data_IF_705374584136
#
_entry.id   IF_705374584136
#
_cell.length_a   1.000
_cell.length_b   1.000
_cell.length_c   1.000
_cell.angle_alpha   90.00
_cell.angle_beta   90.00
_cell.angle_gamma   90.00
#
_symmetry.space_group_name_H-M   'P 1'
#
loop_
_entity.id
_entity.type
_entity.pdbx_description
1 polymer ?
#
# COMPACT_ATOMS: atom_id res chain seq x y z
N UNK A 1 21.25 45.59 -83.61
CA UNK A 1 20.22 46.44 -83.09
C UNK A 1 19.70 46.41 -81.54
N UNK A 2 19.70 47.04 -80.93
CA UNK A 2 19.32 47.51 -79.23
C UNK A 2 20.27 46.09 -78.40
N UNK A 3 20.97 47.28 -77.64
CA UNK A 3 21.19 46.82 -76.23
C UNK A 3 19.60 46.52 -75.57
N UNK A 4 19.74 45.77 -74.23
CA UNK A 4 19.62 45.78 -72.68
C UNK A 4 20.15 45.40 -71.61
N UNK A 5 20.56 46.08 -70.97
CA UNK A 5 21.07 45.18 -69.50
C UNK A 5 19.78 44.84 -68.61
N UNK A 6 19.98 44.51 -68.02
CA UNK A 6 19.39 44.78 -66.58
C UNK A 6 19.25 43.22 -65.23
N UNK A 7 19.56 43.90 -64.16
CA UNK A 7 19.75 43.33 -62.54
C UNK A 7 19.40 42.36 -62.28
N UNK A 8 20.50 42.22 -61.30
CA UNK A 8 19.81 40.92 -60.29
C UNK A 8 19.09 41.14 -59.29
N UNK A 9 18.69 40.51 -59.02
CA UNK A 9 17.74 40.23 -57.55
C UNK A 9 17.44 39.10 -56.97
N UNK A 10 18.55 38.88 -55.98
CA UNK A 10 18.50 38.03 -54.70
C UNK A 10 16.83 37.65 -54.07
N UNK A 11 16.82 36.49 -54.63
CA UNK A 11 15.28 35.64 -54.20
C UNK A 11 15.77 34.96 -52.54
N UNK A 12 15.68 35.12 -51.49
CA UNK A 12 16.22 34.53 -50.34
C UNK A 12 15.38 33.19 -50.20
N UNK A 13 15.71 31.89 -50.64
CA UNK A 13 14.56 31.07 -50.20
C UNK A 13 14.96 30.49 -48.19
N UNK A 14 14.12 30.88 -47.90
CA UNK A 14 13.83 30.30 -46.21
C UNK A 14 13.35 28.93 -46.47
N UNK A 15 14.08 28.43 -46.34
CA UNK A 15 13.99 26.80 -45.84
C UNK A 15 13.10 26.87 -44.43
N UNK A 16 11.63 26.66 -44.26
CA UNK A 16 10.91 26.07 -43.06
C UNK A 16 11.43 24.45 -42.84
N UNK A 17 12.74 24.62 -42.16
CA UNK A 17 12.45 22.97 -41.21
C UNK A 17 11.16 23.09 -40.51
N UNK A 18 10.35 22.20 -40.59
CA UNK A 18 9.09 22.19 -39.56
C UNK A 18 9.67 21.24 -38.60
N UNK A 19 10.46 21.77 -37.77
CA UNK A 19 10.39 20.48 -36.42
C UNK A 19 9.10 19.94 -35.83
N UNK A 20 8.68 19.07 -36.48
CA UNK A 20 8.04 18.08 -35.76
C UNK A 20 8.57 17.60 -34.21
N UNK A 21 8.18 18.46 -32.94
CA UNK A 21 7.94 17.88 -31.90
C UNK A 21 6.98 16.99 -31.82
N UNK A 22 7.44 15.73 -31.14
CA UNK A 22 6.66 15.10 -30.76
C UNK A 22 5.96 15.34 -29.71
N UNK A 23 4.90 15.77 -29.79
CA UNK A 23 3.54 16.35 -28.49
C UNK A 23 3.47 14.99 -27.57
N UNK A 24 4.50 14.63 -26.52
CA UNK A 24 4.39 13.94 -25.55
C UNK A 24 3.41 14.37 -24.62
N UNK A 25 1.70 13.64 -24.69
CA UNK A 25 1.25 14.20 -23.68
C UNK A 25 1.74 13.30 -22.44
N UNK A 26 1.42 14.28 -21.72
CA UNK A 26 1.62 13.92 -20.28
C UNK A 26 -0.08 13.38 -19.81
N UNK A 27 0.16 12.36 -19.54
CA UNK A 27 -1.55 12.41 -18.90
C UNK A 27 -1.42 12.27 -17.74
N UNK A 28 -2.08 13.78 -17.06
CA UNK A 28 -1.93 13.76 -15.49
C UNK A 28 -2.85 12.79 -14.86
N UNK A 29 -2.20 12.97 -13.76
CA UNK A 29 -2.64 11.63 -12.71
C UNK A 29 -4.48 12.13 -12.53
N UNK A 30 -5.02 11.35 -12.92
CA UNK A 30 -6.74 11.57 -11.90
C UNK A 30 -7.01 12.37 -10.33
N UNK A 31 -7.61 13.34 -10.54
CA UNK A 31 -7.99 13.80 -9.47
C UNK A 31 -9.00 12.58 -8.41
N UNK A 32 -8.52 13.12 -7.04
CA UNK A 32 -9.18 12.01 -6.63
C UNK A 32 -10.64 12.24 -6.28
N UNK A 33 -11.28 10.85 -5.92
CA UNK A 33 -12.68 10.98 -5.75
C UNK A 33 -13.45 12.01 -4.66
N UNK A 34 -12.60 12.19 -3.66
CA UNK A 34 -13.24 13.12 -2.52
C UNK A 34 -12.21 14.31 -2.56
N UNK A 35 -12.57 15.73 -2.30
CA UNK A 35 -11.01 16.18 -1.57
C UNK A 35 -10.42 15.36 -0.46
N UNK A 36 -10.82 15.20 0.32
CA UNK A 36 -9.79 14.98 1.59
C UNK A 36 -9.54 13.47 1.46
N UNK A 37 -9.57 12.74 -0.05
CA UNK A 37 -9.30 11.52 -0.26
C UNK A 37 -7.84 11.60 -1.05
N UNK A 38 -7.18 12.86 -1.35
CA UNK A 38 -5.92 13.36 -1.46
C UNK A 38 -4.41 12.66 -0.89
N UNK A 39 -4.51 11.91 0.09
CA UNK A 39 -3.64 11.95 0.87
C UNK A 39 -3.35 9.77 1.43
N UNK A 40 -4.80 9.82 0.70
CA UNK A 40 -5.21 8.01 0.66
C UNK A 40 -4.30 7.34 -0.28
N UNK A 41 -3.96 6.00 0.01
CA UNK A 41 -3.48 5.33 -1.08
C UNK A 41 -4.21 5.35 -2.30
N UNK A 42 -3.55 5.40 -3.95
CA UNK A 42 -4.44 5.48 -4.75
C UNK A 42 -5.23 4.68 -5.06
N UNK A 43 -5.10 2.98 -4.81
CA UNK A 43 -5.79 2.20 -4.94
C UNK A 43 -6.82 1.96 -3.94
N UNK A 44 -7.14 2.63 -3.24
CA UNK A 44 -8.43 3.30 -1.94
C UNK A 44 -9.36 3.98 -2.80
N UNK A 45 -8.61 5.19 -3.58
CA UNK A 45 -9.32 6.04 -4.50
C UNK A 45 -9.93 5.43 -5.65
N UNK A 46 -9.27 4.79 -6.26
CA UNK A 46 -9.71 4.20 -7.33
C UNK A 46 -10.90 2.87 -7.15
N UNK A 47 -10.74 2.53 -6.07
CA UNK A 47 -11.92 1.27 -5.83
C UNK A 47 -13.00 2.44 -4.70
N UNK A 48 -12.76 3.32 -4.43
CA UNK A 48 -13.88 4.40 -4.36
C UNK A 48 -14.59 5.34 -5.53
N UNK A 49 -13.78 5.65 -6.25
CA UNK A 49 -14.09 6.10 -7.54
C UNK A 49 -15.04 4.72 -8.63
N UNK A 50 -14.59 3.92 -8.34
CA UNK A 50 -15.44 2.40 -8.86
C UNK A 50 -17.11 2.54 -8.36
N UNK A 51 -16.85 2.68 -7.19
CA UNK A 51 -17.96 2.36 -6.31
C UNK A 51 -19.47 3.64 -6.58
N UNK A 52 -18.50 4.70 -6.41
CA UNK A 52 -18.91 6.05 -6.62
C UNK A 52 -19.73 6.46 -8.36
N UNK A 53 -18.95 5.62 -8.94
CA UNK A 53 -19.80 5.40 -10.13
C UNK A 53 -20.88 4.26 -10.52
N UNK A 54 -20.83 3.76 -9.64
CA UNK A 54 -21.56 2.72 -9.27
C UNK A 54 -22.66 2.64 -8.93
N UNK A 55 -22.99 4.00 -8.44
CA UNK A 55 -23.78 4.67 -7.23
C UNK A 55 -24.21 4.29 -5.99
N UNK A 56 -23.02 3.01 -5.87
CA UNK A 56 -22.94 2.44 -4.56
C UNK A 56 -22.33 3.08 -2.96
N UNK A 57 -21.66 4.00 -3.85
CA UNK A 57 -20.79 5.16 -2.11
C UNK A 57 -21.26 6.50 -2.89
N UNK A 58 -21.00 7.24 -1.55
CA UNK A 58 -21.05 8.67 -2.25
C UNK A 58 -20.07 9.24 -0.55
N UNK A 59 -20.35 10.73 -0.78
CA UNK A 59 -19.93 11.50 0.26
C UNK A 59 -20.85 12.32 1.27
N UNK A 60 -20.62 12.48 2.35
CA UNK A 60 -21.20 12.92 3.31
C UNK A 60 -21.97 14.32 3.05
N UNK A 61 -23.03 15.25 3.42
CA UNK A 61 -23.93 16.68 3.16
C UNK A 61 -22.55 17.55 3.16
N UNK A 62 -21.58 17.63 3.87
CA UNK A 62 -20.10 18.39 3.76
C UNK A 62 -19.56 18.03 2.39
N UNK A 63 -20.03 17.24 1.80
CA UNK A 63 -18.94 16.96 0.73
C UNK A 63 -17.52 16.07 0.51
N UNK A 64 -17.67 15.72 1.80
CA UNK A 64 -16.48 14.86 2.16
C UNK A 64 -16.45 13.39 1.97
N UNK A 65 -15.67 12.55 2.04
CA UNK A 65 -15.49 10.97 2.28
C UNK A 65 -15.67 10.52 4.09
N UNK A 66 -14.57 11.64 4.40
CA UNK A 66 -14.21 10.82 5.65
C UNK A 66 -13.34 9.51 5.69
N UNK A 67 -12.29 9.16 4.89
CA UNK A 67 -11.73 8.21 4.57
C UNK A 67 -11.32 7.15 5.46
N UNK A 68 -10.59 7.89 7.09
CA UNK A 68 -10.16 7.39 7.87
C UNK A 68 -11.07 7.21 9.06
N UNK A 69 -12.76 7.58 8.94
CA UNK A 69 -13.55 7.27 9.87
C UNK A 69 -14.06 5.68 9.97
N UNK A 70 -14.63 5.05 10.74
CA UNK A 70 -14.80 4.02 11.20
C UNK A 70 -15.98 4.00 10.81
N UNK A 71 -16.20 3.00 9.54
CA UNK A 71 -17.79 2.66 9.46
C UNK A 71 -18.96 1.77 10.53
N UNK A 72 -19.95 2.24 10.89
CA UNK A 72 -20.84 1.23 11.15
C UNK A 72 -21.39 0.03 11.00
N UNK A 73 -22.17 -1.08 11.49
CA UNK A 73 -22.83 -2.34 11.02
C UNK A 73 -24.07 -1.95 9.93
N UNK A 74 -24.29 -1.16 10.24
CA UNK A 74 -25.80 -0.62 9.19
C UNK A 74 -25.09 -0.13 7.74
N UNK A 75 -24.21 0.68 8.29
CA UNK A 75 -23.77 1.51 6.84
C UNK A 75 -22.62 0.24 6.05
N UNK A 76 -21.69 -0.24 6.22
CA UNK A 76 -21.58 -1.24 5.78
C UNK A 76 -22.09 -2.57 4.76
N UNK A 77 -23.16 -2.68 5.52
CA UNK A 77 -24.59 -3.51 5.13
C UNK A 77 -25.57 -2.48 3.83
N UNK A 78 -25.47 -1.45 4.07
CA UNK A 78 -26.16 -0.48 3.17
C UNK A 78 -24.92 -0.33 1.60
N UNK A 79 -23.85 -0.36 2.10
CA UNK A 79 -22.58 -0.47 0.91
C UNK A 79 -22.56 -1.42 0.36
N UNK A 80 -22.70 -3.15 0.80
CA UNK A 80 -23.01 -4.25 0.16
C UNK A 80 -23.78 -4.40 -0.43
N UNK A 81 -25.24 -3.92 0.05
CA UNK A 81 -26.67 -4.27 -1.14
C UNK A 81 -26.60 -3.61 -2.00
N UNK A 82 -25.83 -1.84 -2.43
CA UNK A 82 -26.13 -1.08 -3.19
C UNK A 82 -25.05 -1.40 -4.04
N UNK A 83 -23.96 -2.03 -3.65
CA UNK A 83 -22.86 -2.40 -4.85
C UNK A 83 -23.47 -3.54 -5.82
N UNK A 84 -24.16 -3.87 -5.31
CA UNK A 84 -25.09 -5.33 -6.10
C UNK A 84 -26.30 -4.82 -7.20
N UNK A 85 -27.09 -3.78 -7.30
CA UNK A 85 -27.58 -2.61 -8.24
C UNK A 85 -29.05 -2.63 -7.84
N UNK A 86 -29.45 -2.92 -6.35
CA UNK A 86 -31.16 -3.04 -5.97
C UNK A 86 -32.07 -4.05 -6.24
N UNK A 87 -32.92 -4.73 -5.81
CA UNK A 87 -33.51 -4.62 -4.77
C UNK A 87 -34.14 -6.07 -4.37
N UNK A 88 -34.98 -6.64 -2.95
CA UNK A 88 -35.62 -5.30 -2.49
C UNK A 88 -35.89 -5.40 -0.77
N UNK A 89 -36.12 -3.89 -0.60
CA UNK A 89 -36.16 -3.78 0.47
C UNK A 89 -37.10 -3.98 1.76
N UNK A 90 -36.61 -5.41 2.26
CA UNK A 90 -37.67 -6.02 3.51
C UNK A 90 -37.82 -5.69 4.47
N UNK A 91 -38.82 -4.97 5.30
CA UNK A 91 -38.71 -4.19 6.59
C UNK A 91 -39.42 -5.78 7.62
N UNK A 92 -39.53 -6.41 7.01
CA UNK A 92 -40.11 -7.79 8.28
C UNK A 92 -39.49 -9.02 8.74
N UNK A 93 -39.74 -9.28 10.00
CA UNK A 93 -38.63 -10.32 10.06
C UNK A 93 -37.28 -9.57 10.77
N UNK A 94 -37.09 -8.82 11.32
CA UNK A 94 -35.92 -7.63 11.75
C UNK A 94 -35.51 -7.93 13.16
N UNK A 95 -34.55 -7.90 13.43
CA UNK A 95 -33.94 -7.42 14.92
C UNK A 95 -34.64 -6.62 15.95
N UNK A 96 -34.47 -7.08 17.12
CA UNK A 96 -35.38 -6.35 18.23
C UNK A 96 -35.05 -4.35 18.27
N UNK A 97 -33.85 -4.64 18.34
CA UNK A 97 -33.20 -3.04 17.68
C UNK A 97 -33.26 -2.56 16.64
N UNK A 98 -34.01 -3.15 15.62
CA UNK A 98 -33.91 -2.45 14.21
C UNK A 98 -35.51 -2.14 14.13
N UNK A 99 -35.76 -0.63 14.28
CA UNK A 99 -36.78 0.29 13.97
C UNK A 99 -37.20 -0.56 12.21
N UNK A 100 -38.48 -0.40 12.17
CA UNK A 100 -38.98 -0.72 10.43
C UNK A 100 -38.97 0.45 9.88
N UNK A 101 -38.89 1.85 10.54
CA UNK A 101 -38.63 3.13 9.83
C UNK A 101 -37.35 3.33 9.78
N UNK A 102 -36.07 2.83 10.38
CA UNK A 102 -34.87 3.33 10.33
C UNK A 102 -34.73 2.69 8.89
N UNK A 103 -33.62 3.86 8.27
CA UNK A 103 -33.16 4.03 7.04
C UNK A 103 -32.22 2.61 6.16
N UNK A 104 -31.50 1.96 7.27
CA UNK A 104 -30.88 0.80 7.29
C UNK A 104 -31.67 -0.51 7.51
N UNK A 105 -32.92 -0.51 8.12
CA UNK A 105 -34.08 -1.90 8.44
C UNK A 105 -34.03 -2.44 6.79
N UNK A 106 -34.48 -2.03 5.94
CA UNK A 106 -34.50 -2.57 4.94
C UNK A 106 -33.07 -3.92 4.30
N UNK A 107 -32.31 -3.34 4.47
CA UNK A 107 -31.25 -3.54 4.62
C UNK A 107 -30.25 -4.93 5.56
N UNK A 108 -30.68 -5.20 6.80
CA UNK A 108 -30.85 -5.54 8.22
C UNK A 108 -31.70 -6.39 7.85
N UNK A 109 -33.30 -6.62 7.77
CA UNK A 109 -33.48 -7.28 7.85
C UNK A 109 -34.01 -8.42 6.53
N UNK A 110 -33.24 -8.05 5.40
CA UNK A 110 -32.66 -8.71 4.12
C UNK A 110 -31.87 -9.88 4.43
N UNK A 111 -30.84 -9.13 4.91
CA UNK A 111 -29.29 -9.72 5.53
C UNK A 111 -30.15 -11.03 6.18
N UNK A 112 -30.59 -10.61 7.50
CA UNK A 112 -31.08 -11.85 8.46
C UNK A 112 -31.52 -12.33 7.95
N UNK A 113 -32.51 -12.32 6.75
CA UNK A 113 -33.77 -13.87 6.24
C UNK A 113 -32.86 -14.34 5.15
N UNK A 114 -31.93 -14.12 5.17
CA UNK A 114 -30.67 -14.63 3.97
C UNK A 114 -29.26 -15.12 4.95
N UNK A 115 -29.68 -15.35 6.17
CA UNK A 115 -28.74 -15.81 6.81
C UNK A 115 -27.01 -15.61 6.80
N UNK A 116 -27.21 -14.00 6.16
CA UNK A 116 -26.05 -13.32 5.88
C UNK A 116 -25.35 -13.10 7.59
N UNK A 117 -26.37 -12.75 8.52
CA UNK A 117 -26.09 -12.21 9.72
C UNK A 117 -27.05 -12.51 10.48
N UNK A 118 -26.85 -13.04 11.67
CA UNK A 118 -27.29 -13.58 12.72
C UNK A 118 -27.84 -12.96 14.10
N UNK A 119 -26.83 -11.63 14.38
CA UNK A 119 -27.04 -10.85 15.27
C UNK A 119 -26.38 -11.01 16.28
N UNK A 120 -26.75 -10.56 17.16
CA UNK A 120 -25.84 -10.80 18.98
C UNK A 120 -27.14 -11.30 19.90
N UNK A 121 -26.99 -12.37 20.77
CA UNK A 121 -27.66 -12.93 21.38
C UNK A 121 -27.30 -12.23 22.97
N UNK A 122 -28.60 -11.04 23.35
CA UNK A 122 -28.56 -10.59 24.33
C UNK A 122 -29.82 -10.79 25.61
N UNK A 123 -29.60 -11.53 26.78
CA UNK A 123 -30.53 -12.37 27.08
C UNK A 123 -31.55 -12.91 26.85
N UNK A 124 -32.78 -12.91 26.04
CA UNK A 124 -33.24 -13.71 25.52
C UNK A 124 -34.14 -13.31 23.72
N UNK A 125 -33.16 -11.99 23.98
CA UNK A 125 -33.61 -10.82 22.25
C UNK A 125 -31.88 -11.05 21.35
N UNK A 126 -32.78 -11.14 20.03
CA UNK A 126 -31.19 -11.33 18.84
C UNK A 126 -31.60 -9.54 18.46
N UNK A 127 -30.33 -9.42 18.33
CA UNK A 127 -29.92 -7.46 18.54
C UNK A 127 -28.66 -7.40 17.41
N UNK A 128 -28.89 -6.79 16.55
CA UNK A 128 -28.35 -6.09 15.17
C UNK A 128 -26.90 -5.54 15.32
N UNK A 129 -27.30 -4.47 16.16
CA UNK A 129 -25.96 -3.04 16.71
C UNK A 129 -25.87 -2.17 16.07
N UNK A 130 -26.88 -1.47 15.57
CA UNK A 130 -26.39 -1.04 13.97
C UNK A 130 -25.13 -0.10 14.10
N UNK A 131 -25.78 0.56 15.16
CA UNK A 131 -24.27 1.78 15.20
C UNK A 131 -22.99 1.47 16.40
N UNK A 132 -23.26 0.15 16.01
CA UNK A 132 -21.73 -0.23 16.31
C UNK A 132 -20.90 -0.14 14.83
N UNK A 133 -19.40 0.40 15.26
CA UNK A 133 -18.22 -0.10 14.47
C UNK A 133 -17.81 -1.77 14.11
N UNK A 134 -17.94 -2.00 12.83
CA UNK A 134 -18.01 -3.00 12.40
C UNK A 134 -16.60 -3.05 12.46
N UNK A 135 -16.18 -4.58 12.58
CA UNK A 135 -14.00 -5.29 12.48
C UNK A 135 -14.36 -5.85 11.57
N UNK A 136 -13.24 -6.02 10.76
CA UNK A 136 -12.90 -6.58 9.83
C UNK A 136 -13.37 -8.17 9.58
N UNK A 137 -13.39 -9.11 10.64
CA UNK A 137 -13.94 -10.30 10.24
C UNK A 137 -15.56 -10.59 10.35
N UNK A 138 -16.63 -9.44 10.70
CA UNK A 138 -17.99 -9.23 10.66
C UNK A 138 -18.30 -8.61 9.36
N UNK A 139 -17.18 -7.85 8.57
CA UNK A 139 -17.27 -7.26 7.38
C UNK A 139 -17.19 -8.11 6.18
N UNK A 140 -16.30 -8.95 6.66
CA UNK A 140 -15.44 -10.17 5.67
C UNK A 140 -16.79 -11.03 5.75
N UNK A 141 -17.53 -11.88 6.80
CA UNK A 141 -18.66 -12.44 6.44
C UNK A 141 -19.17 -11.86 6.12
N UNK A 142 -19.88 -10.44 6.11
CA UNK A 142 -21.12 -10.23 5.41
C UNK A 142 -21.09 -10.36 3.90
N UNK A 143 -19.51 -9.69 3.56
CA UNK A 143 -19.12 -9.42 1.94
C UNK A 143 -19.26 -10.99 1.56
N UNK A 144 -18.59 -11.96 2.02
CA UNK A 144 -18.45 -13.74 1.18
C UNK A 144 -19.86 -14.37 1.10
N UNK A 145 -20.72 -14.34 2.58
CA UNK A 145 -22.57 -14.75 2.08
C UNK A 145 -22.97 -13.49 1.31
N UNK A 146 -22.92 -12.71 1.03
CA UNK A 146 -24.02 -11.50 0.03
C UNK A 146 -23.21 -11.64 -0.86
N UNK A 147 -22.07 -12.00 -0.86
CA UNK A 147 -21.87 -12.63 -2.65
C UNK A 147 -21.91 -13.88 -3.14
N UNK A 148 -22.62 -14.63 -2.22
CA UNK A 148 -23.36 -16.23 -2.81
C UNK A 148 -22.09 -17.28 -2.68
N UNK A 149 -21.35 -17.27 -2.08
CA UNK A 149 -21.10 -18.16 -1.09
C UNK A 149 -21.11 -18.80 -0.05
N UNK A 150 -21.56 -19.92 0.37
CA UNK A 150 -22.53 -20.96 0.91
C UNK A 150 -21.04 -21.34 1.99
N UNK A 151 -21.05 -20.79 3.28
CA UNK A 151 -19.71 -20.99 3.86
C UNK A 151 -20.35 -20.97 5.45
N UNK A 152 -20.21 -22.66 6.35
CA UNK A 152 -20.65 -22.33 7.53
C UNK A 152 -19.65 -21.64 8.54
N UNK A 153 -19.98 -21.03 9.41
CA UNK A 153 -19.42 -20.39 10.21
C UNK A 153 -18.28 -21.37 11.12
N UNK A 154 -17.38 -20.73 11.41
CA UNK A 154 -16.48 -21.69 12.58
C UNK A 154 -17.09 -22.02 14.00
N UNK A 155 -15.81 -22.49 14.09
CA UNK A 155 -16.30 -21.93 16.25
C UNK A 155 -15.46 -21.77 16.98
N UNK A 156 -15.47 -21.00 18.38
CA UNK A 156 -14.49 -20.46 19.19
C UNK A 156 -14.34 -18.86 18.64
N UNK A 157 -13.29 -18.69 19.18
CA UNK A 157 -12.63 -17.75 18.91
C UNK A 157 -12.03 -16.87 17.62
N UNK A 158 -12.01 -18.04 16.63
CA UNK A 158 -11.77 -17.93 15.22
C UNK A 158 -13.15 -18.06 14.35
N UNK A 159 -13.98 -17.51 14.97
CA UNK A 159 -15.11 -18.59 14.24
C UNK A 159 -15.38 -17.81 12.79
N UNK A 160 -14.62 -16.74 12.65
CA UNK A 160 -14.98 -16.27 11.25
C UNK A 160 -13.61 -16.49 10.07
N UNK A 161 -12.43 -17.63 10.35
CA UNK A 161 -11.80 -18.22 9.95
C UNK A 161 -11.94 -18.69 8.44
N UNK A 162 -13.10 -19.45 8.43
CA UNK A 162 -13.43 -20.01 7.03
C UNK A 162 -14.15 -18.51 6.10
N UNK A 163 -14.74 -18.17 6.39
CA UNK A 163 -14.13 -16.53 5.56
C UNK A 163 -13.50 -15.89 5.19
N UNK A 164 -12.38 -15.87 5.62
CA UNK A 164 -10.70 -15.43 5.74
C UNK A 164 -10.31 -16.02 4.41
N UNK A 165 -10.65 -17.30 4.83
CA UNK A 165 -9.66 -18.55 3.94
C UNK A 165 -10.05 -18.87 2.59
N UNK A 166 -11.61 -18.01 2.44
CA UNK A 166 -12.12 -18.35 1.47
C UNK A 166 -11.65 -16.54 0.24
N UNK A 167 -11.48 -15.83 1.11
CA UNK A 167 -10.94 -14.11 0.13
C UNK A 167 -9.24 -14.85 -0.15
N UNK A 168 -8.38 -15.41 0.84
CA UNK A 168 -7.04 -15.91 0.67
C UNK A 168 -7.55 -16.79 -0.45
N UNK A 169 -8.17 -17.89 -1.03
CA UNK A 169 -8.39 -18.54 -2.10
C UNK A 169 -8.49 -17.64 -3.63
N UNK A 170 -9.84 -16.80 -3.53
CA UNK A 170 -10.08 -16.27 -4.22
C UNK A 170 -9.25 -15.01 -4.53
N UNK A 171 -8.02 -14.23 -3.87
CA UNK A 171 -6.92 -13.70 -3.82
C UNK A 171 -7.68 -12.32 -3.84
N UNK A 172 -8.82 -12.16 -2.94
CA UNK A 172 -9.56 -10.96 -3.15
C UNK A 172 -8.78 -9.46 -2.46
N UNK A 173 -8.65 -10.14 -1.18
CA UNK A 173 -7.89 -9.10 0.03
C UNK A 173 -7.04 -10.40 1.06
N UNK A 174 -5.75 -9.87 0.98
CA UNK A 174 -4.83 -10.86 1.34
C UNK A 174 -4.99 -10.78 2.97
N UNK A 175 -5.25 -11.85 4.04
CA UNK A 175 -5.24 -12.04 5.06
C UNK A 175 -4.33 -11.31 5.85
N UNK A 176 -3.54 -11.44 5.55
CA UNK A 176 -1.83 -10.10 6.22
C UNK A 176 -2.67 -9.01 6.48
N UNK A 177 -3.10 -8.12 5.22
CA UNK A 177 -3.23 -6.99 5.14
C UNK A 177 -4.15 -6.13 6.75
N UNK A 178 -4.79 -6.71 7.23
CA UNK A 178 -5.45 -6.51 8.42
C UNK A 178 -5.52 -7.30 9.59
N UNK A 179 -5.91 -6.50 10.32
CA UNK A 179 -6.29 -7.43 11.74
C UNK A 179 -8.27 -8.04 11.73
N UNK A 180 -8.19 -9.06 11.97
CA UNK A 180 -9.82 -9.85 11.72
C UNK A 180 -10.37 -8.84 13.00
N UNK A 181 -10.24 -8.34 13.94
CA UNK A 181 -11.07 -7.77 14.93
C UNK A 181 -10.49 -5.68 15.05
N UNK A 182 -9.59 -5.76 14.03
CA UNK A 182 -10.04 -4.23 14.27
C UNK A 182 -11.29 -3.52 13.20
N UNK A 183 -12.14 -1.98 13.92
CA UNK A 183 -12.87 -1.90 13.33
C UNK A 183 -11.88 -1.37 11.85
N UNK A 184 -12.89 -1.33 10.95
CA UNK A 184 -12.99 -1.08 9.40
C UNK A 184 -12.62 0.69 9.04
N UNK A 185 -12.20 0.94 8.87
CA UNK A 185 -12.49 2.32 8.45
C UNK A 185 -13.18 2.19 6.86
N UNK A 186 -13.77 3.56 6.38
CA UNK A 186 -14.71 4.16 5.33
C UNK A 186 -13.79 3.58 4.02
N UNK A 187 -12.32 4.17 4.02
CA UNK A 187 -11.57 3.67 2.52
C UNK A 187 -11.33 2.22 2.69
N UNK A 188 -10.85 1.42 3.96
CA UNK A 188 -11.04 0.09 3.61
C UNK A 188 -12.30 -0.80 3.52
N UNK A 189 -13.41 -0.58 4.04
CA UNK A 189 -14.93 -0.88 3.33
C UNK A 189 -14.62 -1.04 1.87
N UNK A 190 -14.72 0.56 1.24
CA UNK A 190 -14.84 0.48 0.06
C UNK A 190 -13.99 -0.16 -0.68
N UNK A 191 -12.86 -0.54 0.13
CA UNK A 191 -12.09 -1.35 -1.41
C UNK A 191 -12.14 -2.71 -0.94
N UNK A 192 -12.09 -3.32 -0.35
CA UNK A 192 -12.96 -4.26 0.10
C UNK A 192 -14.31 -5.32 -0.78
N UNK A 193 -15.16 -3.80 -0.93
CA UNK A 193 -16.64 -4.10 -1.59
C UNK A 193 -16.14 -4.26 -2.95
N UNK A 194 -15.33 -3.01 -3.55
CA UNK A 194 -14.85 -3.00 -4.91
C UNK A 194 -13.66 -4.13 -5.34
N UNK A 195 -12.90 -4.82 -4.58
CA UNK A 195 -12.50 -5.52 -5.12
C UNK A 195 -13.17 -6.97 -5.04
N UNK A 196 -14.12 -7.41 -4.47
CA UNK A 196 -15.76 -8.84 -4.27
C UNK A 196 -15.99 -8.08 -5.64
N UNK A 197 -16.52 -7.02 -5.74
CA UNK A 197 -17.40 -6.44 -7.14
C UNK A 197 -16.51 -6.61 -7.98
N UNK A 198 -15.60 -6.24 -8.49
CA UNK A 198 -14.08 -6.60 -9.61
C UNK A 198 -14.44 -7.81 -9.41
N UNK A 199 -14.06 -8.55 -9.07
CA UNK A 199 -13.55 -10.09 -9.22
C UNK A 199 -15.12 -10.89 -9.57
N UNK A 200 -16.09 -10.52 -8.91
CA UNK A 200 -16.80 -11.57 -8.77
C UNK A 200 -17.78 -10.67 -11.02
N UNK A 201 -17.93 -10.03 -11.04
CA UNK A 201 -18.83 -9.12 -12.04
C UNK A 201 -17.32 -8.96 -13.42
N UNK A 202 -16.39 -8.32 -12.69
CA UNK A 202 -15.45 -7.93 -14.04
C UNK A 202 -14.03 -8.49 -14.37
N UNK A 203 -14.11 -10.10 -13.70
CA UNK A 203 -13.09 -11.17 -13.46
C UNK A 203 -11.72 -11.07 -13.10
N UNK A 204 -11.83 -9.74 -12.16
CA UNK A 204 -10.45 -8.93 -12.07
C UNK A 204 -9.76 -9.75 -11.19
N UNK A 205 -8.54 -10.10 -10.81
CA UNK A 205 -8.05 -11.05 -9.82
C UNK A 205 -7.57 -9.17 -9.24
N UNK A 206 -7.90 -8.86 -7.54
CA UNK A 206 -7.59 -7.34 -7.65
C UNK A 206 -6.09 -7.53 -6.92
N UNK A 207 -5.65 -8.18 -6.52
CA UNK A 207 -4.07 -8.13 -6.05
C UNK A 207 -3.04 -8.16 -7.67
N UNK A 208 -3.67 -8.31 -8.43
CA UNK A 208 -2.37 -7.93 -9.62
C UNK A 208 -2.74 -6.76 -10.19
N UNK A 209 -1.54 -6.00 -10.43
CA UNK A 209 -1.84 -4.60 -11.29
C UNK A 209 -2.15 -4.63 -12.32
N UNK A 210 -3.24 -3.60 -12.86
CA UNK A 210 -3.69 -3.23 -14.17
C UNK A 210 -2.92 -3.35 -15.25
N UNK A 211 -1.59 -3.53 -15.11
CA UNK A 211 -0.73 -3.78 -16.32
C UNK A 211 -0.23 -5.73 -16.68
N UNK A 212 -0.90 -6.29 -15.58
CA UNK A 212 -1.39 -7.69 -16.08
C UNK A 212 -2.10 -8.03 -16.98
N UNK A 213 -1.48 -8.93 -17.78
CA UNK A 213 -2.41 -9.65 -19.33
C UNK A 213 -2.29 -8.26 -20.00
N UNK A 214 -1.36 -7.19 -20.12
CA UNK A 214 -1.28 -6.45 -21.26
C UNK A 214 0.21 -6.25 -21.67
N UNK A 215 0.05 -5.80 -22.80
CA UNK A 215 1.86 -5.23 -23.65
C UNK A 215 2.26 -4.51 -22.42
N UNK A 216 3.76 -4.79 -21.91
CA UNK A 216 4.07 -4.39 -21.23
C UNK A 216 4.93 -2.91 -22.00
N UNK A 217 4.63 -1.70 -20.66
CA UNK A 217 5.41 -0.83 -21.17
C UNK A 217 6.82 -0.40 -20.68
N UNK A 218 8.12 0.52 -21.25
CA UNK A 218 8.59 0.93 -20.29
C UNK A 218 8.12 2.39 -19.70
N UNK A 219 7.89 1.94 -18.09
CA UNK A 219 7.64 3.00 -16.88
C UNK A 219 8.46 4.03 -17.14
N UNK A 220 7.56 5.21 -17.20
CA UNK A 220 8.00 6.56 -16.95
C UNK A 220 9.03 6.69 -15.83
N UNK A 221 10.29 7.74 -16.00
CA UNK A 221 10.97 7.16 -14.85
C UNK A 221 10.71 8.91 -14.58
N UNK A 222 10.07 9.82 -14.84
CA UNK A 222 9.94 10.83 -14.60
C UNK A 222 8.56 10.94 -14.33
N UNK A 223 8.00 11.38 -13.03
CA UNK A 223 6.89 11.49 -12.42
C UNK A 223 7.00 13.01 -12.35
N UNK A 224 5.11 13.84 -12.25
CA UNK A 224 4.86 15.14 -11.82
C UNK A 224 4.09 14.72 -10.63
N UNK A 225 4.59 14.85 -9.14
CA UNK A 225 3.98 14.78 -7.91
C UNK A 225 3.42 16.13 -7.30
N UNK A 226 3.08 16.39 -6.66
CA UNK A 226 2.70 17.80 -6.31
C UNK A 226 3.03 18.93 -6.97
N UNK A 227 2.53 19.12 -7.85
CA UNK A 227 2.81 20.02 -9.57
C UNK A 227 4.42 19.83 -9.37
N UNK A 228 5.36 19.35 -9.16
CA UNK A 228 7.01 18.93 -9.10
C UNK A 228 7.47 17.59 -9.95
N UNK A 229 8.55 18.07 -10.87
CA UNK A 229 8.78 17.04 -11.40
C UNK A 229 10.38 15.91 -10.69
N UNK A 230 9.60 14.84 -10.44
CA UNK A 230 10.29 13.86 -9.62
C UNK A 230 10.79 12.66 -10.54
N UNK A 231 11.83 12.14 -10.22
CA UNK A 231 12.84 11.26 -10.53
C UNK A 231 12.95 9.77 -9.80
N UNK A 232 13.33 8.98 -10.53
CA UNK A 232 13.50 7.24 -9.75
C UNK A 232 14.47 6.87 -11.02
N UNK A 233 15.01 5.97 -10.32
CA UNK A 233 15.74 4.37 -11.33
C UNK A 233 15.30 3.18 -10.90
N UNK A 234 15.05 2.91 -12.34
CA UNK A 234 13.85 1.39 -11.88
C UNK A 234 15.36 0.18 -12.68
N UNK A 235 15.12 -0.88 -12.02
CA UNK A 235 15.95 -2.26 -12.14
C UNK A 235 14.39 -3.11 -12.53
N UNK A 236 14.55 -3.80 -13.53
CA UNK A 236 13.25 -4.42 -14.03
C UNK A 236 13.86 -5.57 -13.93
N UNK A 237 12.75 -6.79 -13.68
CA UNK A 237 13.25 -8.45 -13.41
C UNK A 237 13.58 -8.97 -14.63
N UNK A 238 14.74 -9.82 -14.75
CA UNK A 238 15.44 -10.62 -15.51
C UNK A 238 14.47 -11.10 -16.35
N UNK A 239 13.57 -11.54 -15.64
CA UNK A 239 12.62 -12.41 -16.93
C UNK A 239 11.26 -11.36 -16.41
N UNK A 240 10.62 -11.00 -16.67
CA UNK A 240 9.84 -9.82 -16.66
C UNK A 240 8.47 -10.87 -17.48
N UNK A 241 7.41 -11.29 -16.99
CA UNK A 241 6.28 -11.53 -17.86
C UNK A 241 4.82 -10.87 -17.52
N UNK A 242 3.83 -10.27 -18.48
CA UNK A 242 2.86 -10.14 -18.77
C UNK A 242 1.68 -11.09 -17.92
N UNK A 243 2.28 -12.33 -17.62
CA UNK A 243 1.42 -13.45 -17.31
C UNK A 243 1.96 -13.79 -15.55
N UNK A 244 2.54 -13.87 -15.52
CA UNK A 244 3.66 -13.77 -13.95
C UNK A 244 4.22 -12.97 -13.33
N UNK A 245 3.33 -12.07 -12.12
CA UNK A 245 3.94 -11.04 -11.32
C UNK A 245 4.80 -11.06 -10.76
N UNK A 246 5.43 -9.92 -11.30
CA UNK A 246 6.92 -9.63 -10.10
C UNK A 246 6.34 -8.68 -9.04
N UNK A 247 7.27 -8.89 -7.86
CA UNK A 247 7.38 -8.07 -6.79
C UNK A 247 7.79 -7.01 -7.11
N UNK A 248 6.98 -6.15 -6.18
CA UNK A 248 7.92 -4.48 -6.20
C UNK A 248 8.91 -4.28 -4.95
N UNK A 249 10.35 -3.97 -4.91
CA UNK A 249 10.64 -2.84 -3.94
C UNK A 249 10.99 -2.24 -4.42
N UNK A 250 10.82 -1.08 -3.15
CA UNK A 250 11.17 0.37 -3.28
C UNK A 250 11.86 0.81 -2.36
N UNK A 251 13.59 1.50 -2.82
CA UNK A 251 14.45 1.67 -1.74
C UNK A 251 15.34 3.00 -2.01
N UNK A 252 14.41 3.10 -0.55
CA UNK A 252 14.88 4.86 -0.19
C UNK A 252 16.31 5.11 0.29
N UNK A 253 16.93 6.36 -0.44
CA UNK A 253 18.47 6.39 -0.50
C UNK A 253 18.65 7.13 1.50
N UNK A 254 19.52 7.64 2.13
CA UNK A 254 19.73 8.18 3.34
C UNK A 254 20.34 9.88 2.76
N UNK A 255 20.34 10.45 4.25
CA UNK A 255 20.47 11.80 4.13
C UNK A 255 21.73 12.41 2.60
N UNK A 256 22.40 11.58 2.41
CA UNK A 256 23.84 12.57 2.29
C UNK A 256 24.48 11.13 0.91
N UNK A 257 23.77 10.05 0.19
CA UNK A 257 23.66 9.57 -0.58
C UNK A 257 22.38 9.79 -1.76
N UNK A 258 23.06 9.98 -2.69
CA UNK A 258 21.26 9.87 -4.19
C UNK A 258 21.28 8.44 -4.61
N UNK A 259 20.37 8.06 -5.22
CA UNK A 259 19.82 6.98 -5.36
C UNK A 259 20.41 6.31 -6.09
N UNK A 260 21.42 6.64 -7.12
CA UNK A 260 22.35 6.13 -7.76
C UNK A 260 23.53 5.22 -6.57
N UNK A 261 23.91 6.08 -5.84
CA UNK A 261 24.71 5.38 -5.28
C UNK A 261 24.09 4.11 -4.14
N UNK A 262 23.01 4.51 -3.89
CA UNK A 262 22.50 3.55 -2.86
C UNK A 262 21.89 2.63 -3.67
N UNK A 263 21.58 2.28 -5.17
CA UNK A 263 21.66 1.23 -6.01
C UNK A 263 23.29 0.58 -6.06
N UNK A 264 23.96 1.04 -6.14
CA UNK A 264 25.22 0.85 -5.91
C UNK A 264 25.71 -0.56 -4.93
N UNK A 265 25.66 0.28 -3.39
CA UNK A 265 25.96 -0.65 -2.18
C UNK A 265 24.82 -1.46 -1.63
N UNK A 266 23.63 -1.23 -2.11
CA UNK A 266 22.24 -2.18 -1.63
C UNK A 266 22.63 -3.67 -1.66
N UNK A 267 22.69 -3.57 -2.97
CA UNK A 267 23.28 -4.85 -3.54
C UNK A 267 21.78 -5.74 -4.29
N UNK A 268 20.61 -4.63 -3.98
CA UNK A 268 19.46 -5.62 -4.42
C UNK A 268 19.63 -6.22 -5.66
N UNK A 269 19.51 -5.39 -6.53
CA UNK A 269 19.89 -5.85 -8.08
C UNK A 269 20.81 -7.20 -8.67
N UNK A 270 21.47 -7.13 -7.22
CA UNK A 270 21.77 -9.08 -7.77
C UNK A 270 20.93 -10.04 -6.57
N UNK A 271 20.07 -9.43 -5.62
CA UNK A 271 20.57 -10.25 -5.04
C UNK A 271 18.12 -10.58 -4.70
N UNK A 272 18.20 -9.92 -5.41
CA UNK A 272 16.50 -9.75 -6.09
C UNK A 272 16.18 -9.51 -7.45
N UNK A 273 16.85 -10.27 -8.51
CA UNK A 273 16.40 -10.06 -9.55
C UNK A 273 15.32 -10.41 -10.49
N UNK A 274 14.41 -10.86 -9.81
CA UNK A 274 13.40 -10.94 -10.12
C UNK A 274 12.05 -10.11 -9.42
N UNK A 275 13.05 -9.32 -9.53
CA UNK A 275 11.73 -8.24 -8.71
C UNK A 275 11.96 -6.74 -9.62
N UNK A 276 11.06 -5.81 -9.57
CA UNK A 276 11.31 -4.37 -10.17
C UNK A 276 11.51 -3.92 -8.78
N UNK A 277 12.49 -2.87 -8.78
CA UNK A 277 13.46 -2.39 -8.00
C UNK A 277 13.34 -1.04 -8.30
N UNK A 278 12.58 -0.07 -7.47
CA UNK A 278 12.36 1.32 -8.00
C UNK A 278 13.51 2.05 -7.03
N UNK A 279 14.28 3.02 -6.81
CA UNK A 279 15.39 4.05 -6.04
C UNK A 279 14.75 5.59 -6.78
N UNK A 280 13.94 5.93 -5.66
CA UNK A 280 13.32 7.42 -6.01
C UNK A 280 14.56 8.32 -5.61
N UNK A 281 14.39 9.14 -6.41
CA UNK A 281 14.78 10.62 -5.69
C UNK A 281 14.43 11.45 -4.68
N UNK A 282 14.91 11.73 -3.63
CA UNK A 282 14.71 12.79 -2.41
C UNK A 282 14.96 14.36 -2.66
N UNK A 283 14.06 15.33 -2.19
CA UNK A 283 14.81 16.51 -3.43
C UNK A 283 16.05 16.65 -2.08
N UNK A 284 16.83 17.28 -3.22
CA UNK A 284 18.05 17.83 -2.61
C UNK A 284 17.81 19.30 -2.06
N UNK A 285 18.77 19.14 -0.88
CA UNK A 285 18.68 20.69 0.53
C UNK A 285 19.35 21.79 -0.46
N UNK A 286 20.28 21.72 -1.89
CA UNK A 286 21.05 22.32 -2.20
C UNK A 286 22.21 22.59 -1.27
N UNK A 287 22.87 21.48 -0.23
CA UNK A 287 24.18 21.30 0.62
C UNK A 287 24.83 20.09 0.33
N UNK A 288 24.08 19.19 -0.65
CA UNK A 288 24.48 18.18 -0.48
C UNK A 288 23.82 17.09 0.37
N UNK A 289 22.93 17.11 0.79
CA UNK A 289 22.34 16.76 1.86
C UNK A 289 20.52 16.12 0.92
N UNK A 290 19.64 15.23 1.29
CA UNK A 290 18.21 14.87 0.56
C UNK A 290 17.34 15.05 1.87
N UNK A 291 15.79 15.37 1.17
CA UNK A 291 14.71 15.51 2.08
C UNK A 291 13.61 14.39 1.82
N UNK A 292 13.07 13.31 2.49
CA UNK A 292 11.84 12.68 2.52
C UNK A 292 10.65 13.54 2.66
N UNK A 293 10.56 14.45 3.30
CA UNK A 293 9.96 15.66 3.97
C UNK A 293 9.97 16.99 4.04
N UNK A 294 8.87 17.97 4.35
CA UNK A 294 8.95 19.35 4.05
C UNK A 294 8.68 19.72 5.73
N UNK A 295 9.33 20.68 6.26
CA UNK A 295 8.87 21.54 7.70
C UNK A 295 7.72 21.30 7.68
N UNK A 296 7.27 20.93 8.94
CA UNK A 296 5.99 20.76 9.57
C UNK A 296 4.80 19.58 8.39
N UNK A 297 5.05 19.15 8.15
CA UNK A 297 4.49 17.71 7.97
C UNK A 297 4.29 17.02 8.86
N UNK A 298 2.90 16.70 8.52
CA UNK A 298 2.23 15.89 9.48
C UNK A 298 2.78 14.68 9.36
N UNK A 299 3.34 13.56 10.56
CA UNK A 299 3.78 12.65 10.75
C UNK A 299 2.84 11.20 9.34
N UNK A 300 1.65 11.60 9.38
CA UNK A 300 0.72 10.49 8.19
C UNK A 300 0.66 11.60 6.77
N UNK A 301 1.15 12.58 6.80
CA UNK A 301 1.11 13.13 5.57
C UNK A 301 1.99 13.69 4.81
N UNK A 302 3.49 12.88 5.58
CA UNK A 302 4.35 13.25 4.73
C UNK A 302 4.61 13.70 3.47
N UNK A 303 5.27 14.80 2.92
CA UNK A 303 5.36 14.77 1.46
C UNK A 303 5.78 14.20 0.78
N UNK A 304 6.55 13.29 0.80
CA UNK A 304 7.28 11.76 -0.33
C UNK A 304 5.80 10.82 -0.38
N UNK A 305 5.24 10.44 0.81
CA UNK A 305 4.29 9.59 0.45
C UNK A 305 3.67 9.31 -0.97
N UNK A 306 3.70 10.67 -1.50
CA UNK A 306 3.11 10.71 -2.82
C UNK A 306 3.86 10.41 -3.81
N UNK A 307 5.13 10.35 -4.02
CA UNK A 307 6.19 9.60 -4.30
C UNK A 307 6.23 8.20 -4.64
N UNK A 308 6.12 7.58 -3.62
CA UNK A 308 5.71 6.31 -3.16
C UNK A 308 4.47 5.72 -3.85
N UNK A 309 3.57 6.42 -3.99
CA UNK A 309 2.11 5.89 -4.37
C UNK A 309 2.27 5.96 -5.93
N UNK A 310 2.88 7.63 -6.17
CA UNK A 310 3.46 7.64 -8.11
C UNK A 310 3.89 6.47 -8.22
N UNK A 311 5.32 6.08 -7.81
CA UNK A 311 5.54 5.22 -8.53
C UNK A 311 5.38 3.81 -9.03
N UNK A 312 4.36 3.52 -7.69
CA UNK A 312 3.87 2.13 -7.76
C UNK A 312 2.42 1.82 -8.24
N UNK A 313 2.00 3.41 -8.62
CA UNK A 313 0.89 3.10 -9.98
C UNK A 313 1.75 3.43 -10.99
N UNK A 314 2.67 3.93 -11.16
CA UNK A 314 3.44 3.86 -12.48
C UNK A 314 3.59 2.67 -13.07
N UNK A 315 4.46 1.84 -12.08
CA UNK A 315 5.08 0.42 -12.30
C UNK A 315 3.45 -0.50 -12.74
N UNK A 316 2.66 -0.66 -11.73
CA UNK A 316 1.70 -0.82 -11.58
C UNK A 316 0.85 -0.97 -13.27
N UNK A 317 0.76 0.32 -13.81
CA UNK A 317 0.10 0.27 -14.84
C UNK A 317 0.84 0.30 -16.02
N UNK A 318 2.16 0.31 -15.72
CA UNK A 318 3.01 -0.31 -17.00
C UNK A 318 3.39 -1.67 -17.20
N UNK A 319 3.61 -2.64 -16.01
CA UNK A 319 3.97 -3.86 -15.79
C UNK A 319 3.00 -4.12 -15.42
N UNK A 320 2.92 -6.25 -15.08
CA UNK A 320 2.54 -7.33 -14.33
C UNK A 320 3.52 -6.99 -12.87
N UNK A 321 3.01 -6.59 -12.01
CA UNK A 321 3.43 -6.67 -10.09
C UNK A 321 2.10 -7.63 -9.59
N UNK A 322 2.58 -7.94 -8.84
CA UNK A 322 1.86 -8.53 -7.50
C UNK A 322 1.70 -7.51 -6.34
N UNK A 323 0.88 -6.69 -6.35
CA UNK A 323 0.33 -5.78 -5.20
C UNK A 323 0.11 -6.06 -3.53
N UNK A 324 0.35 -7.47 -3.28
CA UNK A 324 0.47 -8.04 -2.17
C UNK A 324 1.83 -8.33 -1.75
N UNK A 325 2.87 -8.08 -2.98
CA UNK A 325 4.17 -8.37 -2.95
C UNK A 325 5.21 -6.85 -2.93
N UNK A 326 4.67 -5.57 -2.32
CA UNK A 326 5.02 -4.65 -2.50
C UNK A 326 6.20 -4.33 -1.36
N UNK A 327 7.32 -4.16 -0.94
CA UNK A 327 8.12 -3.97 -0.49
C UNK A 327 8.79 -2.78 -0.23
N UNK A 328 9.32 -2.27 0.95
CA UNK A 328 10.20 -0.84 1.27
C UNK A 328 11.23 -0.91 2.20
N UNK A 329 12.47 -0.31 1.22
CA UNK A 329 13.52 -0.48 1.81
C UNK A 329 14.50 0.61 1.84
N UNK A 330 15.36 0.84 3.02
CA UNK A 330 15.91 1.73 3.40
C UNK A 330 17.03 1.76 4.30
N UNK A 331 17.80 3.20 4.35
CA UNK A 331 19.19 2.96 5.01
C UNK A 331 18.98 4.51 5.46
N UNK A 332 19.73 5.13 6.53
CA UNK A 332 19.86 5.55 7.48
C UNK A 332 18.52 6.92 7.12
N UNK A 333 18.13 8.13 7.12
CA UNK A 333 17.04 8.85 6.42
C UNK A 333 16.10 7.98 5.69
N UNK A 334 16.52 7.46 4.61
CA UNK A 334 15.96 6.69 3.80
C UNK A 334 15.17 5.10 5.07
N UNK A 335 15.28 4.76 5.70
CA UNK A 335 15.08 3.86 6.16
C UNK A 335 14.20 4.45 7.71
N UNK A 336 14.28 5.53 7.94
CA UNK A 336 13.25 6.30 8.76
C UNK A 336 11.82 6.75 7.43
N UNK A 337 12.33 7.01 6.47
CA UNK A 337 11.18 6.94 5.96
C UNK A 337 10.67 5.93 5.18
N UNK A 338 10.96 4.63 4.73
CA UNK A 338 10.60 3.25 4.43
C UNK A 338 9.45 3.16 5.37
N UNK A 339 9.94 3.16 7.01
CA UNK A 339 9.63 3.00 7.65
C UNK A 339 8.36 3.31 8.26
N UNK A 340 7.83 4.86 7.44
CA UNK A 340 6.73 5.64 7.81
C UNK A 340 5.87 5.07 6.75
N UNK A 341 6.91 5.03 5.46
CA UNK A 341 5.73 4.60 4.31
C UNK A 341 5.11 3.39 4.65
N UNK A 342 5.56 2.41 5.26
CA UNK A 342 5.09 1.23 5.89
C UNK A 342 4.20 1.32 6.74
N UNK A 343 4.21 2.30 7.73
CA UNK A 343 2.89 2.64 8.53
C UNK A 343 1.69 3.31 8.03
N UNK A 344 2.20 4.21 7.13
CA UNK A 344 1.20 5.49 6.93
C UNK A 344 0.08 4.14 5.19
N UNK A 345 0.71 3.64 5.17
CA UNK A 345 0.51 2.31 4.17
C UNK A 345 0.61 0.72 4.43
N UNK A 346 -0.02 0.89 5.52
CA UNK A 346 -0.12 -0.08 6.66
C UNK A 346 -1.19 -1.09 5.32
N UNK A 347 -1.16 -2.41 5.57
CA UNK A 347 -2.16 -3.44 4.64
C UNK A 347 -1.89 -3.42 3.06
N UNK A 348 -0.91 -2.18 2.36
CA UNK A 348 -0.81 -2.07 1.25
C UNK A 348 0.69 -2.52 0.97
N UNK A 349 1.67 -2.14 1.72
CA UNK A 349 3.52 -2.54 1.94
C UNK A 349 3.20 -3.94 2.56
N UNK A 350 3.97 -5.33 2.22
CA UNK A 350 3.82 -6.22 2.41
C UNK A 350 4.53 -6.33 3.78
N UNK A 351 5.51 -5.69 3.32
CA UNK A 351 6.95 -5.56 4.40
C UNK A 351 7.92 -4.45 4.27
N UNK A 352 8.53 -4.23 5.25
CA UNK A 352 9.66 -3.10 5.46
C UNK A 352 11.01 -3.93 6.08
N UNK A 353 11.89 -3.59 5.20
CA UNK A 353 13.38 -4.12 5.00
C UNK A 353 14.27 -2.77 5.87
N UNK A 354 15.31 -2.72 6.71
CA UNK A 354 15.46 -1.15 7.20
C UNK A 354 16.63 -1.04 7.98
N UNK A 355 17.76 -0.41 7.55
CA UNK A 355 19.52 -0.80 8.18
C UNK A 355 19.62 0.75 8.69
N UNK A 356 19.48 0.71 10.01
CA UNK A 356 20.40 2.20 10.71
C UNK A 356 19.28 3.50 10.49
N UNK A 357 18.17 3.21 11.02
CA UNK A 357 16.81 3.97 11.08
C UNK A 357 15.86 4.16 12.18
N UNK A 358 14.44 3.93 12.08
CA UNK A 358 13.57 4.45 13.04
C UNK A 358 12.55 5.55 12.35
N UNK A 359 11.45 4.77 12.66
CA UNK A 359 10.43 6.37 12.62
C UNK A 359 9.24 6.09 14.30
N UNK A 360 8.98 6.99 15.21
CA UNK A 360 8.38 7.27 16.14
C UNK A 360 6.65 7.26 15.83
N UNK A 361 6.18 7.03 14.80
CA UNK A 361 4.74 6.94 14.36
C UNK A 361 4.25 5.91 14.63
N UNK A 362 3.00 5.98 15.80
CA UNK A 362 2.32 4.99 16.94
C UNK A 362 1.27 4.34 15.97
N UNK A 363 0.38 5.18 15.26
CA UNK A 363 -0.90 5.38 14.53
C UNK A 363 -0.83 4.27 13.22
N UNK A 364 0.03 3.52 13.03
CA UNK A 364 0.16 2.80 11.94
C UNK A 364 -1.81 2.24 10.89
N UNK A 365 -2.00 2.34 9.55
CA UNK A 365 -3.29 2.39 9.21
C UNK A 365 -3.18 0.80 8.97
N UNK A 366 -2.15 0.11 9.33
CA UNK A 366 -2.22 -1.27 8.81
C UNK A 366 -1.19 -1.95 9.17
N UNK A 367 -1.53 -3.71 9.46
CA UNK A 367 0.39 -4.10 9.88
C UNK A 367 0.70 -4.47 8.34
N UNK A 368 1.95 -4.45 8.71
CA UNK A 368 3.30 -4.84 7.57
C UNK A 368 4.51 -5.73 8.28
N UNK A 369 4.84 -6.49 8.08
CA UNK A 369 6.42 -7.39 8.58
C UNK A 369 7.35 -6.28 8.65
N UNK A 370 8.15 -6.47 9.19
CA UNK A 370 9.49 -5.70 9.29
C UNK A 370 10.57 -6.47 9.82
N UNK A 371 11.97 -6.25 9.12
CA UNK A 371 12.92 -5.97 9.31
C UNK A 371 13.46 -5.15 9.90
N UNK A 372 14.01 -5.07 11.04
CA UNK A 372 14.78 -3.79 11.18
C UNK A 372 16.22 -4.10 11.81
N UNK A 373 17.29 -3.58 11.28
CA UNK A 373 18.19 -3.94 11.19
C UNK A 373 18.96 -2.76 12.06
N UNK A 374 20.06 -2.76 13.16
CA UNK A 374 20.65 -1.35 13.70
C UNK A 374 21.80 -2.02 14.55
N UNK A 375 22.71 -1.00 14.25
CA UNK A 375 23.89 -1.48 15.38
C UNK A 375 24.13 -0.81 16.72
N UNK A 376 23.96 -1.31 17.39
CA UNK A 376 23.84 -0.47 19.26
C UNK A 376 25.01 0.37 19.52
N UNK A 377 26.07 0.61 18.77
CA UNK A 377 26.94 1.81 18.50
C UNK A 377 26.79 3.24 17.58
N UNK A 378 25.67 2.68 17.23
CA UNK A 378 25.11 3.86 15.61
C UNK A 378 25.26 5.02 16.37
N UNK A 379 25.84 6.21 16.18
CA UNK A 379 25.60 7.17 17.06
C UNK A 379 24.74 8.71 15.90
N UNK A 380 24.33 7.80 14.83
CA UNK A 380 23.74 9.00 13.75
C UNK A 380 22.26 8.63 13.86
N UNK A 381 22.13 7.29 14.07
CA UNK A 381 20.96 6.76 14.77
C UNK A 381 20.86 5.59 15.27
N UNK A 382 20.11 6.58 16.38
CA UNK A 382 20.24 6.12 18.21
C UNK A 382 19.40 4.54 18.15
N UNK A 383 20.46 3.72 18.16
CA UNK A 383 19.72 2.27 18.95
C UNK A 383 18.30 2.32 19.58
N UNK A 384 18.18 2.76 20.37
CA UNK A 384 16.96 3.27 21.75
C UNK A 384 15.52 3.59 20.53
N UNK A 385 16.00 4.15 19.71
CA UNK A 385 14.89 4.73 18.24
C UNK A 385 14.63 3.54 17.22
N UNK A 386 15.60 2.92 17.41
CA UNK A 386 15.45 1.35 16.53
C UNK A 386 14.41 0.49 17.33
N UNK A 387 14.57 0.47 18.78
CA UNK A 387 14.11 -0.57 19.31
C UNK A 387 12.59 0.36 20.08
N UNK A 388 12.66 1.24 20.08
CA UNK A 388 11.03 2.04 19.69
C UNK A 388 9.77 1.44 18.59
N UNK A 389 10.83 1.96 17.44
CA UNK A 389 10.37 1.55 16.15
C UNK A 389 10.29 0.14 15.93
N UNK A 390 11.09 -1.25 16.47
CA UNK A 390 10.37 -2.49 16.79
C UNK A 390 9.49 -2.63 17.81
N UNK A 391 9.16 -2.25 18.85
CA UNK A 391 8.19 -1.81 19.91
C UNK A 391 6.99 -1.25 19.02
N UNK A 392 6.95 -0.32 18.82
CA UNK A 392 5.80 0.05 17.41
C UNK A 392 5.32 -1.09 16.56
N UNK A 393 6.02 -1.99 15.97
CA UNK A 393 5.25 -2.96 15.22
C UNK A 393 5.14 -4.48 15.89
N UNK A 394 5.78 -4.86 16.93
CA UNK A 394 5.44 -5.24 17.86
C UNK A 394 3.63 -5.19 18.38
N UNK A 395 3.30 -4.02 18.79
CA UNK A 395 1.96 -3.96 18.83
C UNK A 395 0.69 -3.63 17.47
N UNK A 396 2.09 -2.93 16.66
CA UNK A 396 1.10 -2.79 14.99
C UNK A 396 0.65 -4.23 14.63
N UNK A 397 1.66 -5.04 14.66
CA UNK A 397 1.04 -6.08 14.06
C UNK A 397 0.82 -7.58 15.62
N UNK A 398 0.18 -6.67 16.68
CA UNK A 398 -0.31 -7.80 17.90
C UNK A 398 0.78 -9.42 17.95
N UNK A 399 1.86 -9.00 17.94
CA UNK A 399 2.88 -9.80 18.07
C UNK A 399 3.54 -9.68 19.66
N UNK A 400 3.69 -11.02 20.20
CA UNK A 400 3.91 -11.07 21.53
C UNK A 400 5.45 -11.08 21.81
N UNK A 401 6.06 -10.08 22.95
CA UNK A 401 7.14 -10.00 23.40
C UNK A 401 8.14 -10.82 23.38
N UNK A 402 8.05 -12.56 23.70
CA UNK A 402 8.93 -13.24 23.25
C UNK A 402 9.17 -13.62 22.05
N UNK A 403 10.57 -13.31 21.86
CA UNK A 403 11.16 -13.50 20.67
C UNK A 403 12.36 -14.93 20.69
N UNK A 404 13.01 -15.50 19.32
CA UNK A 404 13.89 -16.31 19.52
C UNK A 404 14.68 -15.78 18.39
N UNK A 405 16.23 -16.47 18.51
CA UNK A 405 16.89 -16.15 17.51
C UNK A 405 16.22 -16.82 15.85
N UNK A 406 17.20 -15.91 14.91
CA UNK A 406 16.07 -16.43 13.71
C UNK A 406 17.50 -15.72 12.58
N UNK A 407 17.51 -16.11 11.19
CA UNK A 407 18.40 -16.15 10.15
C UNK A 407 18.39 -14.93 9.79
N UNK A 408 19.27 -14.44 9.61
CA UNK A 408 20.19 -14.24 9.52
C UNK A 408 21.20 -13.86 10.89
N UNK A 409 22.36 -15.36 11.22
CA UNK A 409 22.36 -14.97 12.84
C UNK A 409 23.85 -14.30 12.56
N UNK A 410 24.36 -13.69 11.31
CA UNK A 410 25.41 -13.74 11.30
C UNK A 410 24.49 -11.36 11.57
N UNK A 411 23.95 -11.17 11.76
CA UNK A 411 23.24 -9.67 11.89
C UNK A 411 22.90 -9.76 13.33
N UNK A 412 22.87 -11.05 14.27
CA UNK A 412 22.20 -11.46 15.19
C UNK A 412 20.91 -11.03 15.72
N UNK A 413 20.07 -11.52 14.52
CA UNK A 413 18.54 -11.54 14.19
C UNK A 413 17.68 -12.01 15.44
N UNK A 414 16.57 -11.56 15.78
CA UNK A 414 15.65 -12.05 16.85
C UNK A 414 14.07 -11.63 15.90
N UNK A 415 13.51 -13.01 15.98
CA UNK A 415 11.93 -13.12 15.32
C UNK A 415 11.18 -13.38 16.61
N UNK A 416 10.03 -11.82 16.85
CA UNK A 416 9.25 -11.79 17.94
C UNK A 416 8.14 -13.21 17.33
N UNK A 417 7.49 -13.58 18.61
CA UNK A 417 6.51 -14.84 18.58
C UNK A 417 5.53 -14.02 18.54
N UNK A 418 4.25 -14.73 17.94
CA UNK A 418 2.78 -15.31 18.03
C UNK A 418 2.55 -13.83 17.41
N UNK A 419 3.24 -13.45 16.59
CA UNK A 419 2.82 -12.28 15.08
C UNK A 419 1.93 -13.18 14.33
N UNK A 420 0.80 -12.55 14.25
CA UNK A 420 -0.20 -13.26 13.07
C UNK A 420 0.83 -12.91 11.73
N UNK A 421 0.50 -12.81 10.32
CA UNK A 421 0.71 -13.30 9.00
C UNK A 421 1.78 -11.67 8.87
N UNK A 422 2.61 -11.10 9.64
CA UNK A 422 3.86 -10.43 9.82
C UNK A 422 4.69 -10.16 10.56
N UNK A 423 5.45 -10.81 10.74
CA UNK A 423 6.89 -10.77 11.35
C UNK A 423 7.45 -9.68 11.45
N UNK A 424 7.28 -9.72 12.75
CA UNK A 424 8.54 -8.39 13.25
C UNK A 424 10.18 -9.11 13.72
N UNK A 425 11.24 -8.92 12.34
CA UNK A 425 12.79 -9.15 13.18
C UNK A 425 13.40 -8.08 13.34
N UNK A 426 14.21 -8.17 14.82
CA UNK A 426 15.22 -7.25 15.08
C UNK A 426 16.68 -7.74 14.74
N UNK A 427 17.38 -7.18 14.70
CA UNK A 427 19.01 -7.37 13.83
C UNK A 427 19.82 -6.39 14.86
N UNK A 428 20.28 -6.26 15.77
CA UNK A 428 21.52 -5.72 16.44
C UNK A 428 22.62 -5.74 16.03
N UNK A 429 23.08 -5.97 15.37
CA UNK A 429 24.35 -6.33 14.66
C UNK A 429 25.61 -5.64 15.13
N UNK A 430 26.55 -6.30 15.40
CA UNK A 430 27.87 -5.59 15.76
C UNK A 430 28.91 -5.35 15.40
N UNK A 431 28.80 -5.55 13.28
CA UNK A 431 29.35 -4.89 12.75
C UNK A 431 29.67 -3.63 12.67
N UNK A 432 30.85 -3.21 13.13
CA UNK A 432 31.00 -1.76 13.39
C UNK A 432 32.37 -1.22 12.52
N UNK A 433 32.88 -1.73 11.07
CA UNK A 433 34.07 -1.44 10.26
C UNK A 433 33.59 -2.13 8.81
N UNK A 434 33.39 -1.03 8.12
CA UNK A 434 33.37 -0.99 6.41
C UNK A 434 34.29 -1.90 6.06
N UNK A 435 34.10 -2.46 4.69
CA UNK A 435 35.04 -3.23 3.75
C UNK A 435 36.53 -2.67 3.89
N UNK A 436 37.06 -1.37 4.14
CA UNK A 436 38.13 -1.14 4.28
C UNK A 436 38.69 -0.82 5.43
N UNK A 437 38.22 -1.92 6.64
CA UNK A 437 38.46 -1.66 8.29
C UNK A 437 38.07 -0.42 8.88
N UNK A 438 37.44 0.74 8.22
CA UNK A 438 37.33 2.00 9.00
C UNK A 438 36.17 1.85 9.97
N UNK A 439 36.24 2.33 10.91
CA UNK A 439 35.43 2.21 12.21
C UNK A 439 33.88 2.97 11.57
N UNK A 440 32.63 2.23 11.19
CA UNK A 440 31.93 3.06 11.06
C UNK A 440 30.63 2.49 11.52
N UNK A 441 29.90 2.37 12.82
CA UNK A 441 29.10 1.55 12.90
C UNK A 441 27.47 1.92 12.19
N UNK A 442 27.69 3.25 11.71
CA UNK A 442 26.44 3.34 10.36
C UNK A 442 26.65 2.88 9.23
N UNK A 443 26.85 1.52 8.89
CA UNK A 443 27.36 0.82 7.71
C UNK A 443 26.20 0.54 7.47
N UNK A 444 26.02 -0.37 5.89
CA UNK A 444 25.32 -1.40 5.22
C UNK A 444 26.15 -3.00 5.11
N UNK A 445 25.92 -3.17 6.23
CA UNK A 445 26.41 -4.44 6.54
C UNK A 445 26.73 -5.46 4.65
N UNK A 446 27.30 -6.21 4.95
CA UNK A 446 27.26 -7.42 4.03
C UNK A 446 26.56 -8.92 4.20
N UNK A 447 25.72 -8.96 3.09
CA UNK A 447 24.87 -10.01 3.18
C UNK A 447 22.84 -9.46 3.85
N UNK A 448 23.38 -8.45 3.86
CA UNK A 448 21.94 -7.50 4.18
C UNK A 448 21.11 -7.58 3.09
N UNK A 449 21.49 -7.57 1.52
CA UNK A 449 20.24 -7.68 0.62
C UNK A 449 20.00 -9.16 0.61
N UNK A 450 20.64 -9.76 0.51
CA UNK A 450 20.49 -11.18 0.36
C UNK A 450 19.61 -11.77 2.16
N UNK A 451 19.41 -11.53 2.79
CA UNK A 451 19.01 -11.39 4.31
C UNK A 451 17.23 -10.72 3.99
N UNK A 452 17.24 -9.60 3.42
CA UNK A 452 15.99 -8.89 3.41
C UNK A 452 15.34 -9.42 1.90
N UNK A 453 16.24 -10.21 0.85
CA UNK A 453 15.21 -11.00 -0.01
C UNK A 453 14.57 -12.34 0.58
N UNK A 454 15.62 -12.95 1.08
CA UNK A 454 14.88 -14.15 2.15
C UNK A 454 13.98 -13.55 3.25
N UNK A 455 14.29 -12.89 3.60
CA UNK A 455 12.95 -12.31 4.74
C UNK A 455 11.78 -11.92 3.76
N UNK A 456 11.67 -11.33 2.89
CA UNK A 456 10.43 -10.99 1.51
C UNK A 456 10.07 -12.24 1.08
N UNK A 457 10.69 -13.45 0.52
CA UNK A 457 10.28 -14.48 0.14
C UNK A 457 9.73 -15.69 0.98
N UNK A 458 9.70 -15.65 2.15
CA UNK A 458 9.47 -16.33 3.78
C UNK A 458 8.13 -15.57 3.70
N UNK A 459 6.98 -14.50 3.10
CA UNK A 459 6.09 -13.71 3.52
C UNK A 459 5.41 -14.19 2.72
#
# INVERSE_FOLDING_TARGET
MSRRNDHWSLGCITLLCGLLFPFTFAQAASAPPFPDMANSWYGYQESTQYLKDKGSIGGYPDGLFHPQDTVNRAEFLKLVFRSKGAAEPVTEDCFADVPSDAWFAPFVCAAKRRGIIQGYTVGSRQVFKPEQPINFAEAIKMAVLSYGSEIAEGSGEKWYQPYVDELDAKKILASWSYIPWAPITRERAADLIARYVRHDEDRVLPHLSPGCGKSERNPSLTLTVGGQERTYLLTQPSHASTSTPSTLIVAFHGRTNGNAQVRAYFGLDRSASDSFIAYPSGIPNGNGSYSWSDPGDKAQELRDFALFDAIVREIGDSACIDLDRIYVVGHSLGAWFANSVACARGGVVRASATVGGSTTMKNCTGPTAALIINNPKDTLSSHVAAEAMRDIRIAANTCSPKSAKTEPSSLSCMQYADCPLNPVVFCPHTIDRDRHGTYYPHLWPDGTAQAMVKFFEGL
#
